data_IF_839589581933
#
_entry.id   IF_839589581933
#
_cell.length_a   1.000
_cell.length_b   1.000
_cell.length_c   1.000
_cell.angle_alpha   90.00
_cell.angle_beta   90.00
_cell.angle_gamma   90.00
#
_symmetry.space_group_name_H-M   'P 1'
#
loop_
_entity.id
_entity.type
_entity.pdbx_description
1 polymer ?
#
# COMPACT_ATOMS: atom_id res chain seq x y z
N UNK A 1 19.08 11.55 20.70
CA UNK A 1 17.74 11.35 19.91
C UNK A 1 17.71 12.64 19.18
N UNK A 2 17.35 11.89 18.03
CA UNK A 2 17.77 12.69 16.80
C UNK A 2 16.31 13.00 16.11
N UNK A 3 15.25 14.44 16.76
CA UNK A 3 14.24 15.02 16.69
C UNK A 3 13.44 15.24 17.69
N UNK A 4 13.94 15.42 19.14
CA UNK A 4 13.58 16.07 20.02
C UNK A 4 14.53 17.96 20.15
N UNK A 5 13.73 19.02 20.10
CA UNK A 5 14.73 20.17 20.27
C UNK A 5 13.96 20.34 21.84
N UNK A 6 15.41 20.71 22.86
CA UNK A 6 15.44 21.08 24.05
C UNK A 6 14.82 22.47 24.20
N UNK A 7 14.11 23.19 24.92
CA UNK A 7 13.86 24.01 25.25
C UNK A 7 14.05 24.85 26.52
N UNK A 8 15.00 25.60 26.77
CA UNK A 8 15.36 25.75 27.72
C UNK A 8 14.84 26.99 29.05
N UNK A 9 14.46 27.43 28.25
CA UNK A 9 12.96 28.47 29.23
C UNK A 9 12.09 27.57 29.88
N UNK A 10 11.51 26.62 29.32
CA UNK A 10 10.62 25.93 30.31
C UNK A 10 11.20 24.91 30.35
N UNK A 11 12.48 24.09 30.46
CA UNK A 11 12.63 23.02 30.50
C UNK A 11 12.12 21.44 29.69
N UNK A 12 11.38 21.91 28.51
CA UNK A 12 10.84 20.63 28.06
C UNK A 12 11.25 20.95 26.86
N UNK A 13 11.20 19.21 26.41
CA UNK A 13 11.74 18.77 25.16
C UNK A 13 10.52 18.96 24.12
N UNK A 14 10.76 19.26 22.82
CA UNK A 14 9.39 19.47 21.90
C UNK A 14 9.86 18.34 20.82
N UNK A 15 9.08 17.37 20.88
CA UNK A 15 9.06 16.30 19.92
C UNK A 15 7.46 16.46 18.70
N UNK A 16 8.06 17.79 17.45
CA UNK A 16 7.35 17.77 16.69
C UNK A 16 5.86 17.90 16.74
N UNK A 17 4.89 17.48 17.58
CA UNK A 17 3.74 17.87 17.43
C UNK A 17 3.30 17.95 18.86
N UNK A 18 4.21 17.52 20.19
CA UNK A 18 3.63 17.50 21.70
C UNK A 18 5.40 17.97 22.22
N UNK A 19 4.87 18.31 23.39
CA UNK A 19 5.70 18.86 24.55
C UNK A 19 5.94 17.64 25.48
N UNK A 20 7.26 17.23 25.75
CA UNK A 20 7.35 16.27 26.17
C UNK A 20 8.07 16.86 27.95
N UNK A 21 7.54 16.61 29.23
CA UNK A 21 8.36 16.79 30.29
C UNK A 21 9.34 15.60 30.90
N UNK A 22 10.66 15.91 31.31
CA UNK A 22 11.22 14.93 31.39
C UNK A 22 11.30 14.45 32.82
N UNK A 23 10.40 15.77 33.84
CA UNK A 23 10.15 15.17 35.10
C UNK A 23 9.66 13.96 35.27
N UNK A 24 8.19 14.40 34.45
CA UNK A 24 7.26 13.50 34.96
C UNK A 24 7.41 12.67 33.57
N UNK A 25 7.82 12.25 32.71
CA UNK A 25 7.96 11.31 31.95
C UNK A 25 6.77 11.16 30.93
N UNK A 26 6.29 12.26 30.81
CA UNK A 26 5.13 12.07 29.86
C UNK A 26 5.10 13.38 28.68
N UNK A 27 3.97 13.19 28.15
CA UNK A 27 3.85 14.69 27.09
C UNK A 27 2.65 15.50 28.43
N UNK A 28 3.18 16.91 28.21
CA UNK A 28 2.01 17.92 28.44
C UNK A 28 0.57 18.40 27.64
N UNK A 29 1.36 18.18 26.19
CA UNK A 29 -0.31 18.39 25.19
C UNK A 29 -0.72 17.38 24.70
N UNK A 30 -1.86 17.02 25.05
CA UNK A 30 -3.21 16.14 24.21
C UNK A 30 -2.65 15.85 23.20
N UNK A 31 -2.63 14.37 22.89
CA UNK A 31 -2.30 14.10 21.80
C UNK A 31 -3.35 14.59 20.19
N UNK A 32 -2.82 15.21 19.51
CA UNK A 32 -4.14 15.73 18.46
C UNK A 32 -4.64 14.71 17.84
N UNK A 33 -4.14 13.34 17.83
CA UNK A 33 -4.82 12.41 17.39
C UNK A 33 -6.12 11.67 18.02
N UNK A 34 -6.00 12.43 19.41
CA UNK A 34 -7.03 12.21 20.41
C UNK A 34 -7.53 10.34 20.55
N UNK A 35 -8.41 9.85 20.95
CA UNK A 35 -8.58 8.21 21.07
C UNK A 35 -7.89 7.67 20.20
N UNK A 36 -7.66 8.06 19.39
CA UNK A 36 -6.59 7.05 17.87
C UNK A 36 -5.42 6.98 18.51
N UNK A 37 -4.87 7.81 19.06
CA UNK A 37 -3.31 7.45 19.89
C UNK A 37 -3.62 6.63 21.43
N UNK A 38 -4.64 6.16 21.76
CA UNK A 38 -4.66 5.45 22.13
C UNK A 38 -5.20 5.70 24.08
N UNK A 39 -5.73 4.93 25.01
CA UNK A 39 -6.40 5.19 26.30
C UNK A 39 -6.20 6.83 27.09
N UNK A 40 -4.69 6.88 26.85
CA UNK A 40 -3.92 7.66 27.16
C UNK A 40 -3.41 8.84 26.78
N UNK A 41 -3.90 10.01 26.21
CA UNK A 41 -3.81 11.11 25.83
C UNK A 41 -2.22 11.94 26.01
N UNK A 42 -1.60 11.78 27.23
CA UNK A 42 -0.79 12.33 27.27
C UNK A 42 0.92 11.18 27.28
N UNK A 43 0.93 9.69 26.95
CA UNK A 43 1.83 8.83 27.26
C UNK A 43 2.85 9.24 26.30
N UNK A 44 4.02 9.16 27.05
CA UNK A 44 5.17 8.98 26.58
C UNK A 44 5.93 7.35 26.30
N UNK A 45 6.20 7.42 24.54
CA UNK A 45 7.13 5.74 25.16
C UNK A 45 8.27 5.72 26.06
N UNK A 46 8.02 4.41 27.09
CA UNK A 46 8.97 4.40 28.08
C UNK A 46 10.22 3.72 27.92
N UNK A 47 9.97 2.41 26.25
CA UNK A 47 10.72 1.79 25.98
C UNK A 47 11.41 1.94 24.80
N UNK A 48 12.79 2.62 24.41
CA UNK A 48 13.61 2.42 23.33
C UNK A 48 13.34 1.66 22.52
N UNK A 49 13.55 0.39 22.87
CA UNK A 49 13.82 -0.68 22.34
C UNK A 49 12.01 -1.00 22.13
N UNK A 50 11.12 -1.28 22.56
CA UNK A 50 10.12 -1.95 22.04
C UNK A 50 9.48 -0.31 21.19
N UNK A 51 9.51 0.73 21.28
CA UNK A 51 8.34 1.59 20.80
C UNK A 51 9.28 2.97 20.69
N UNK A 52 9.62 3.60 19.87
CA UNK A 52 9.90 4.94 19.68
C UNK A 52 8.57 5.74 18.81
N UNK A 53 8.85 6.89 19.21
CA UNK A 53 7.95 7.94 18.60
C UNK A 53 7.86 9.24 17.62
N UNK A 54 8.74 8.38 16.32
CA UNK A 54 9.13 9.70 15.66
C UNK A 54 8.55 10.63 15.15
N UNK A 55 7.62 10.44 15.21
CA UNK A 55 6.50 11.53 14.84
C UNK A 55 5.30 12.25 15.71
N UNK A 56 5.41 11.55 17.18
CA UNK A 56 4.38 12.45 18.59
C UNK A 56 3.25 11.98 18.19
N UNK A 57 3.11 10.96 17.58
CA UNK A 57 1.77 10.25 17.58
C UNK A 57 1.13 9.08 18.29
N UNK A 58 2.03 8.30 18.90
CA UNK A 58 2.33 7.05 19.29
C UNK A 58 2.96 5.52 18.75
N UNK A 59 3.97 5.12 19.32
CA UNK A 59 4.55 3.66 18.42
C UNK A 59 3.30 2.49 18.34
N UNK A 60 2.77 2.99 19.12
CA UNK A 60 1.41 1.50 18.97
C UNK A 60 0.68 1.74 17.53
N UNK A 61 0.33 2.80 16.75
CA UNK A 61 -0.16 3.14 15.85
C UNK A 61 0.65 3.24 14.70
N UNK A 62 1.93 3.25 14.54
CA UNK A 62 3.05 2.75 13.97
C UNK A 62 2.65 0.99 13.35
N UNK A 63 2.81 0.42 14.58
CA UNK A 63 2.25 -0.80 14.13
C UNK A 63 0.96 -1.31 13.85
N UNK A 64 0.22 -0.69 14.24
CA UNK A 64 -1.20 -1.20 13.73
C UNK A 64 -1.55 -0.33 11.90
N UNK A 65 -0.77 0.56 12.02
CA UNK A 65 -0.91 1.39 10.58
C UNK A 65 0.09 0.15 8.91
N UNK A 66 0.91 -0.90 9.87
CA UNK A 66 1.72 -1.85 9.52
C UNK A 66 1.14 -2.76 8.73
N UNK A 67 0.22 -3.19 10.31
CA UNK A 67 -0.33 -4.56 10.10
C UNK A 67 -1.91 -4.11 8.79
N UNK A 68 -2.10 -3.53 8.85
CA UNK A 68 -3.56 -2.60 8.07
C UNK A 68 -3.07 -2.68 6.98
N UNK A 69 -1.74 -2.06 6.65
CA UNK A 69 -1.27 -1.71 5.24
C UNK A 69 -1.06 -3.35 4.85
N UNK A 70 -0.50 -4.06 5.79
CA UNK A 70 0.23 -6.07 5.29
C UNK A 70 -1.43 -6.33 4.89
N UNK A 71 -2.00 -6.28 6.01
CA UNK A 71 -3.85 -7.04 5.66
C UNK A 71 -4.61 -6.84 4.12
N UNK A 72 -4.08 -5.29 3.93
CA UNK A 72 -4.72 -4.39 2.50
C UNK A 72 -3.96 -5.34 1.03
N UNK A 73 -2.63 -5.85 1.15
CA UNK A 73 -1.70 -5.88 0.85
C UNK A 73 -2.04 -7.68 0.27
N UNK A 74 -2.37 -8.32 1.83
CA UNK A 74 -2.74 -9.68 1.48
C UNK A 74 -4.23 -9.72 0.67
N UNK A 75 -4.92 -8.87 1.20
CA UNK A 75 -6.34 -9.28 0.34
C UNK A 75 -6.38 -8.63 -1.29
N UNK A 76 -5.47 -7.07 -1.49
CA UNK A 76 -5.98 -7.28 -3.34
C UNK A 76 -4.67 -8.21 -3.47
N UNK A 77 -3.74 -9.01 -2.92
CA UNK A 77 -3.06 -10.42 -3.58
C UNK A 77 -3.91 -11.24 -3.45
N UNK A 78 -4.72 -11.79 -2.51
CA UNK A 78 -5.50 -12.78 -2.94
C UNK A 78 -6.67 -12.62 -3.68
N UNK A 79 -6.91 -11.49 -4.08
CA UNK A 79 -8.31 -11.15 -4.65
C UNK A 79 -7.59 -11.20 -6.57
N UNK A 80 -6.01 -10.59 -6.86
CA UNK A 80 -5.26 -10.92 -8.15
C UNK A 80 -5.03 -12.04 -8.48
N UNK A 81 -4.28 -13.10 -7.39
CA UNK A 81 -3.86 -13.91 -7.65
C UNK A 81 -4.82 -14.98 -8.44
N UNK A 82 -5.71 -15.35 -7.51
CA UNK A 82 -7.12 -15.92 -7.71
C UNK A 82 -7.57 -15.98 -9.68
N UNK A 83 -7.27 -14.90 -9.76
CA UNK A 83 -8.53 -14.16 -10.92
C UNK A 83 -7.16 -14.65 -12.00
N UNK A 84 -5.84 -14.56 -11.82
CA UNK A 84 -4.89 -14.95 -12.63
C UNK A 84 -4.45 -16.01 -12.82
N UNK A 85 -5.03 -17.27 -11.64
CA UNK A 85 -4.56 -18.57 -11.72
C UNK A 85 -5.46 -19.14 -12.88
N UNK A 86 -6.92 -18.48 -12.53
CA UNK A 86 -8.41 -19.19 -13.12
C UNK A 86 -8.20 -18.61 -15.08
N UNK A 87 -7.49 -17.78 -15.42
CA UNK A 87 -6.92 -17.52 -16.58
C UNK A 87 -6.08 -18.62 -17.29
N UNK A 88 -4.69 -18.84 -16.65
CA UNK A 88 -4.16 -19.50 -17.03
C UNK A 88 -4.53 -20.57 -16.65
N UNK A 89 -5.17 -21.39 -16.32
CA UNK A 89 -6.35 -22.86 -16.21
C UNK A 89 -7.61 -22.57 -16.92
N UNK A 90 -8.32 -21.77 -17.36
CA UNK A 90 -9.07 -21.59 -18.63
C UNK A 90 -8.22 -21.15 -20.14
N UNK A 91 -6.92 -21.45 -20.13
CA UNK A 91 -6.25 -21.50 -21.87
C UNK A 91 -7.10 -20.22 -22.31
N UNK A 92 -7.56 -19.01 -22.12
CA UNK A 92 -8.00 -18.02 -22.82
C UNK A 92 -6.71 -17.10 -23.12
N UNK A 93 -6.52 -17.71 -24.89
CA UNK A 93 -5.92 -16.30 -25.21
C UNK A 93 -5.93 -15.37 -25.69
N UNK A 94 -5.19 -14.14 -25.58
CA UNK A 94 -6.29 -12.78 -26.43
C UNK A 94 -6.99 -12.27 -25.41
N UNK A 95 -7.22 -12.30 -24.19
CA UNK A 95 -8.05 -11.79 -23.21
C UNK A 95 -7.40 -11.14 -22.01
N UNK A 96 -6.18 -10.63 -22.25
CA UNK A 96 -5.64 -10.76 -20.89
C UNK A 96 -5.90 -9.10 -20.25
N UNK A 97 -6.13 -8.17 -21.18
CA UNK A 97 -6.82 -6.68 -20.66
C UNK A 97 -8.20 -6.97 -20.17
N UNK A 98 -9.00 -7.57 -20.71
CA UNK A 98 -10.37 -7.95 -20.65
C UNK A 98 -10.29 -8.53 -18.48
N UNK A 99 -9.16 -9.23 -18.37
CA UNK A 99 -9.02 -9.85 -17.15
C UNK A 99 -7.93 -8.89 -15.93
N UNK A 100 -7.28 -7.91 -16.65
CA UNK A 100 -7.14 -7.12 -16.03
C UNK A 100 -7.72 -5.99 -15.43
N UNK A 101 -8.69 -5.84 -16.67
CA UNK A 101 -10.39 -4.87 -16.24
C UNK A 101 -10.64 -5.50 -14.66
N UNK A 102 -11.03 -6.75 -15.26
CA UNK A 102 -11.94 -7.45 -14.37
C UNK A 102 -11.44 -7.42 -12.89
N UNK A 103 -9.98 -7.81 -12.62
CA UNK A 103 -9.59 -8.23 -11.34
C UNK A 103 -9.56 -6.55 -10.58
N UNK A 104 -8.97 -5.78 -11.04
CA UNK A 104 -8.90 -4.33 -10.90
C UNK A 104 -10.45 -4.02 -10.59
N UNK A 105 -11.17 -4.83 -10.77
CA UNK A 105 -12.98 -4.06 -10.72
C UNK A 105 -13.35 -4.65 -9.87
N UNK A 106 -12.93 -5.89 -9.67
CA UNK A 106 -12.98 -6.79 -8.14
C UNK A 106 -12.47 -5.96 -7.02
N UNK A 107 -11.51 -5.54 -7.10
CA UNK A 107 -11.04 -4.87 -5.95
C UNK A 107 -11.48 -3.56 -5.68
N UNK A 108 -11.88 -2.59 -6.53
CA UNK A 108 -13.02 -1.40 -6.55
C UNK A 108 -14.18 -1.93 -5.92
N UNK A 109 -14.50 -2.96 -5.85
CA UNK A 109 -16.07 -3.29 -5.60
C UNK A 109 -15.96 -3.14 -4.51
N UNK A 110 -14.24 -3.96 -3.38
CA UNK A 110 -14.33 -3.67 -1.93
C UNK A 110 -14.66 -2.53 -1.15
N UNK A 111 -14.69 -1.16 -2.22
CA UNK A 111 -14.88 0.37 -1.74
C UNK A 111 -13.75 0.49 -0.53
N UNK A 112 -12.31 0.30 -0.72
CA UNK A 112 -11.55 0.15 0.60
C UNK A 112 -10.32 0.71 -0.63
N UNK A 113 -10.35 2.25 -0.01
CA UNK A 113 -8.63 2.93 -1.27
C UNK A 113 -7.53 2.22 -0.71
N UNK A 114 -7.63 1.69 0.68
CA UNK A 114 -6.20 0.75 0.78
C UNK A 114 -6.09 -0.20 -0.14
N UNK A 115 -6.98 -1.20 -0.30
CA UNK A 115 -6.99 -2.59 -0.42
C UNK A 115 -6.10 -1.75 -2.40
N UNK A 116 -7.20 -1.12 -3.08
CA UNK A 116 -7.28 -0.93 -3.95
C UNK A 116 -5.81 0.09 -4.32
N UNK A 117 -4.72 1.01 -3.70
CA UNK A 117 -3.47 1.09 -3.65
C UNK A 117 -2.37 -0.10 -3.90
N UNK A 118 -3.04 -1.02 -2.58
CA UNK A 118 -2.25 -2.25 -2.74
C UNK A 118 -1.98 -2.76 -3.98
N UNK A 119 -3.52 -2.95 -4.53
CA UNK A 119 -3.49 -3.49 -5.87
C UNK A 119 -2.84 -3.14 -7.19
N UNK A 120 -2.49 -1.57 -7.10
CA UNK A 120 -1.82 -0.68 -7.86
C UNK A 120 -0.30 -1.27 -8.08
N UNK A 121 -0.06 -1.31 -6.63
CA UNK A 121 1.34 -1.48 -6.57
C UNK A 121 1.66 -3.15 -7.05
N UNK A 122 0.73 -4.09 -6.65
CA UNK A 122 0.79 -5.21 -7.03
C UNK A 122 0.96 -5.50 -8.33
N UNK A 123 -0.09 -4.16 -9.03
CA UNK A 123 0.23 -4.45 -10.67
C UNK A 123 1.35 -3.99 -11.64
N UNK A 124 2.06 -3.06 -10.71
CA UNK A 124 3.43 -2.64 -11.09
C UNK A 124 4.48 -3.96 -10.97
N UNK A 125 4.33 -3.78 -9.52
CA UNK A 125 5.60 -5.40 -9.86
C UNK A 125 5.12 -6.14 -10.49
N UNK A 126 3.96 -6.54 -11.18
CA UNK A 126 4.15 -7.91 -12.04
C UNK A 126 4.30 -7.53 -13.55
N UNK A 127 4.31 -6.17 -14.04
CA UNK A 127 4.67 -5.85 -14.66
C UNK A 127 5.91 -5.76 -14.78
N UNK A 128 7.02 -5.11 -13.79
CA UNK A 128 8.46 -5.45 -13.48
C UNK A 128 8.98 -6.75 -13.65
N UNK A 129 8.22 -7.93 -13.21
CA UNK A 129 8.29 -9.54 -13.48
C UNK A 129 8.32 -10.08 -14.45
N UNK A 130 7.22 -9.27 -15.24
CA UNK A 130 7.11 -9.78 -16.20
C UNK A 130 8.68 -9.30 -17.82
N UNK A 131 8.52 -8.11 -17.31
CA UNK A 131 9.72 -7.64 -18.60
C UNK A 131 11.06 -8.38 -17.69
N UNK A 132 11.33 -8.63 -16.60
CA UNK A 132 12.29 -9.80 -15.68
C UNK A 132 12.38 -10.92 -16.81
N UNK A 133 11.28 -11.72 -16.79
CA UNK A 133 10.88 -12.91 -17.57
C UNK A 133 11.05 -12.91 -19.12
N UNK A 134 10.91 -12.00 -19.52
CA UNK A 134 11.20 -11.48 -21.23
C UNK A 134 12.58 -11.22 -21.39
N UNK A 135 13.39 -10.89 -20.09
CA UNK A 135 14.98 -10.77 -20.44
C UNK A 135 15.38 -12.28 -20.57
N UNK A 136 14.92 -12.99 -20.38
CA UNK A 136 15.39 -14.56 -20.06
C UNK A 136 14.54 -15.31 -20.77
N UNK A 137 13.80 -14.73 -21.89
CA UNK A 137 13.22 -15.83 -22.97
C UNK A 137 11.91 -16.55 -22.35
N UNK A 138 11.61 -16.00 -21.36
CA UNK A 138 10.37 -17.43 -19.95
C UNK A 138 9.01 -16.30 -20.59
N UNK A 139 9.09 -14.84 -20.97
CA UNK A 139 7.29 -14.37 -21.08
C UNK A 139 6.58 -14.66 -22.52
N UNK A 140 5.53 -14.91 -22.17
CA UNK A 140 4.42 -15.28 -23.25
C UNK A 140 4.54 -16.47 -24.20
N UNK A 141 5.57 -15.82 -24.98
CA UNK A 141 5.13 -17.39 -26.03
C UNK A 141 6.83 -17.58 -26.83
N UNK A 142 7.60 -18.00 -25.59
CA UNK A 142 8.79 -18.60 -26.14
C UNK A 142 9.99 -17.56 -26.93
N UNK A 143 9.29 -16.62 -27.80
CA UNK A 143 10.53 -15.56 -28.41
C UNK A 143 9.99 -14.24 -27.34
N UNK A 144 11.25 -14.08 -27.60
CA UNK A 144 11.69 -12.56 -26.91
C UNK A 144 11.19 -11.41 -27.41
N UNK A 145 10.24 -10.35 -26.55
CA UNK A 145 9.64 -9.45 -26.95
C UNK A 145 10.68 -8.02 -26.74
N UNK A 146 11.21 -6.99 -28.00
CA UNK A 146 11.66 -5.91 -28.04
C UNK A 146 11.24 -5.04 -26.49
N UNK A 147 12.44 -4.52 -26.18
CA UNK A 147 12.35 -3.65 -24.82
C UNK A 147 11.06 -2.45 -25.01
N UNK A 148 10.70 -1.93 -26.13
CA UNK A 148 9.56 -1.01 -26.73
C UNK A 148 8.37 -1.49 -26.84
N UNK A 149 8.38 -3.08 -27.17
CA UNK A 149 7.08 -3.49 -27.27
C UNK A 149 6.72 -4.09 -25.89
N UNK A 150 7.62 -4.72 -24.72
CA UNK A 150 7.38 -4.78 -23.45
C UNK A 150 7.23 -3.50 -23.09
N UNK A 151 7.22 -2.06 -23.22
CA UNK A 151 6.95 -0.70 -22.28
C UNK A 151 5.98 -0.43 -22.95
N UNK A 152 5.53 -0.83 -24.17
CA UNK A 152 4.33 -0.25 -24.81
C UNK A 152 2.84 -1.55 -23.84
N UNK A 153 3.54 -2.91 -24.13
CA UNK A 153 2.49 -3.67 -23.50
C UNK A 153 1.95 -3.29 -22.39
N UNK A 154 3.40 -3.25 -21.08
CA UNK A 154 3.26 -2.89 -19.53
C UNK A 154 2.38 -1.36 -19.89
N UNK A 155 2.29 -0.32 -20.42
CA UNK A 155 1.37 0.83 -20.24
C UNK A 155 0.26 0.53 -20.46
N UNK A 156 -0.63 -0.31 -21.41
CA UNK A 156 -1.35 -0.68 -21.98
C UNK A 156 -2.40 -1.57 -20.94
N UNK A 157 -1.36 -2.39 -20.30
CA UNK A 157 -2.29 -3.32 -19.11
C UNK A 157 -2.19 -2.29 -17.81
N UNK A 158 -1.28 -1.45 -17.24
CA UNK A 158 -1.19 -0.63 -16.21
C UNK A 158 -2.45 0.16 -16.45
N UNK A 159 -2.98 0.76 -17.73
CA UNK A 159 -3.94 1.73 -18.20
C UNK A 159 -5.22 1.18 -17.57
N UNK A 160 -5.64 -0.38 -17.99
CA UNK A 160 -6.83 -1.40 -18.18
C UNK A 160 -6.55 -1.13 -16.53
N UNK A 161 -5.58 -1.53 -15.58
CA UNK A 161 -5.88 -1.66 -14.41
C UNK A 161 -6.30 -0.65 -13.62
N UNK A 162 -6.28 0.47 -14.05
CA UNK A 162 -6.69 2.23 -13.50
C UNK A 162 -7.84 1.90 -14.18
N UNK A 163 -8.92 2.02 -15.03
CA UNK A 163 -9.84 1.90 -15.59
C UNK A 163 -10.14 0.49 -14.57
N UNK A 164 -10.19 -0.47 -14.56
CA UNK A 164 -10.49 -1.51 -13.88
C UNK A 164 -10.84 -0.53 -12.10
N UNK A 165 -10.16 0.04 -12.27
CA UNK A 165 -9.91 0.63 -10.33
C UNK A 165 -11.61 1.47 -10.17
N UNK A 166 -11.46 2.16 -11.36
CA UNK A 166 -12.65 2.76 -11.86
C UNK A 166 -14.35 2.31 -11.45
N UNK A 167 -13.94 0.93 -12.10
CA UNK A 167 -15.56 0.25 -12.37
C UNK A 167 -16.89 0.57 -12.07
N UNK A 168 -17.71 1.73 -13.39
CA UNK A 168 -19.02 2.08 -13.24
C UNK A 168 -19.63 0.82 -12.36
N UNK A 169 -21.28 1.06 -11.74
CA UNK A 169 -21.91 -0.07 -11.43
C UNK A 169 -22.63 -0.65 -12.79
N UNK A 170 -22.28 0.36 -13.72
CA UNK A 170 -23.44 0.04 -15.21
C UNK A 170 -22.64 -0.21 -16.50
N UNK A 171 -21.38 -0.27 -16.30
CA UNK A 171 -20.59 -0.62 -17.43
C UNK A 171 -19.30 -2.07 -17.08
N UNK A 172 -19.46 -2.78 -17.91
CA UNK A 172 -18.64 -4.11 -17.88
C UNK A 172 -17.37 -4.05 -18.26
N UNK A 173 -16.27 -4.50 -17.92
CA UNK A 173 -14.83 -4.74 -18.92
C UNK A 173 -15.19 -5.18 -19.91
N UNK A 174 -16.36 -5.65 -20.51
CA UNK A 174 -16.40 -6.46 -21.92
C UNK A 174 -15.78 -5.76 -23.51
N UNK A 175 -15.69 -4.35 -23.00
CA UNK A 175 -15.12 -3.87 -24.46
C UNK A 175 -14.05 -3.50 -23.90
N UNK A 176 -12.56 -3.89 -23.50
CA UNK A 176 -11.61 -3.99 -23.02
C UNK A 176 -10.67 -5.62 -23.60
#
# INVERSE_FOLDING_TARGET
MQGQQYDEESGLHYNRHRYYDPMIGRYITQDPIGLRGGWNFYAYPLNPVHGIDPFGLSPADVALIRRKEQLNHQKAWDILSNIYDDIKRLNLGDTDQFFHCMAFCRVSKLNNVGVSRAAKELGYEKEIRDYGLNLFGMYGRREKLSHSDMIEDNKKDLAVNEHGLTCPSTQDCSDR
#
